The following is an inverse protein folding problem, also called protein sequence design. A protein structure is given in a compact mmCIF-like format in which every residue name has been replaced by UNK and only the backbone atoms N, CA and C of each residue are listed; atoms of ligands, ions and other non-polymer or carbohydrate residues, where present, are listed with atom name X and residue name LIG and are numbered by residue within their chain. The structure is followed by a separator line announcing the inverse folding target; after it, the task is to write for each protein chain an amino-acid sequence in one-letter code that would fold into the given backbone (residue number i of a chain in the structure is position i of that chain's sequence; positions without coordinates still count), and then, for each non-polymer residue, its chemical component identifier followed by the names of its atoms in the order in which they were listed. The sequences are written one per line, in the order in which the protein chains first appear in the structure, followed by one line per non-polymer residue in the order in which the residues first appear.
data_IF_903207617623
#
_entry.id   IF_903207617623
#
_cell.length_a   1.000
_cell.length_b   1.000
_cell.length_c   1.000
_cell.angle_alpha   90.00
_cell.angle_beta   90.00
_cell.angle_gamma   90.00
#
_symmetry.space_group_name_H-M   'P 1'
#
loop_
_entity.id
_entity.type
_entity.pdbx_description
1 polymer ?
#
# COMPACT_ATOMS: atom_id res chain seq x y z
N UNK A 1 20.16 -14.80 23.88
CA UNK A 1 21.08 -15.17 23.24
C UNK A 1 21.95 -14.46 22.80
N UNK A 2 23.39 -14.43 23.03
CA UNK A 2 24.29 -13.10 22.19
C UNK A 2 24.91 -14.08 20.90
N UNK A 3 24.63 -13.06 20.16
CA UNK A 3 25.54 -13.74 18.65
C UNK A 3 26.63 -13.31 18.70
N UNK A 4 27.64 -13.66 18.37
CA UNK A 4 29.02 -13.26 17.53
C UNK A 4 29.09 -12.95 16.46
N UNK A 5 30.11 -12.09 16.14
CA UNK A 5 30.26 -12.08 14.28
C UNK A 5 30.84 -13.30 13.62
N UNK A 6 29.93 -13.77 12.59
CA UNK A 6 30.54 -14.97 12.10
C UNK A 6 30.14 -16.24 12.58
N UNK A 7 28.89 -15.84 13.85
CA UNK A 7 27.95 -17.07 13.58
C UNK A 7 27.04 -17.23 12.55
N UNK A 8 26.43 -18.53 12.24
CA UNK A 8 24.99 -19.07 11.52
C UNK A 8 24.24 -19.29 12.26
N UNK A 9 23.51 -18.41 11.71
CA UNK A 9 22.04 -18.30 12.54
C UNK A 9 20.67 -18.79 11.40
N UNK A 10 19.73 -19.24 12.13
CA UNK A 10 18.34 -19.81 11.17
C UNK A 10 18.03 -18.65 11.75
N UNK A 11 16.84 -18.26 10.12
CA UNK A 11 16.02 -17.29 10.90
C UNK A 11 14.52 -17.96 10.67
N UNK A 12 13.32 -17.80 11.33
CA UNK A 12 11.87 -18.01 11.08
C UNK A 12 11.14 -17.13 11.23
N UNK A 13 10.52 -16.56 10.08
CA UNK A 13 9.50 -15.37 9.45
C UNK A 13 8.10 -15.69 10.11
N UNK A 14 7.47 -15.80 11.40
CA UNK A 14 5.99 -15.50 11.45
C UNK A 14 5.14 -15.38 10.20
N UNK A 15 5.17 -16.48 9.46
CA UNK A 15 4.21 -15.37 7.87
C UNK A 15 2.78 -15.57 8.05
N UNK A 16 2.43 -15.80 9.37
CA UNK A 16 0.79 -15.19 9.28
C UNK A 16 1.06 -14.09 9.49
N UNK A 17 1.59 -13.36 10.23
CA UNK A 17 1.81 -11.62 11.01
C UNK A 17 2.57 -11.06 9.56
N UNK A 18 3.70 -11.56 8.83
CA UNK A 18 4.04 -11.04 7.67
C UNK A 18 2.62 -11.15 6.50
N UNK A 19 2.18 -12.11 6.23
CA UNK A 19 1.06 -12.27 4.99
C UNK A 19 0.18 -10.56 5.62
N UNK A 20 -0.77 -11.04 7.04
CA UNK A 20 -1.42 -9.92 7.81
C UNK A 20 -1.39 -8.85 7.19
N UNK A 21 0.52 -8.20 6.92
CA UNK A 21 1.02 -6.56 6.86
C UNK A 21 0.81 -6.79 5.49
N UNK A 22 0.92 -7.62 4.92
CA UNK A 22 1.20 -7.62 3.45
C UNK A 22 0.21 -7.08 2.34
N UNK A 23 -1.32 -7.93 3.21
CA UNK A 23 -2.53 -7.60 2.84
C UNK A 23 -2.69 -5.77 2.99
N UNK A 24 -2.57 -5.52 4.16
CA UNK A 24 -2.36 -4.20 4.68
C UNK A 24 -1.96 -3.48 4.49
N UNK A 25 -0.99 -3.57 4.08
CA UNK A 25 0.18 -2.60 2.93
C UNK A 25 -0.28 -2.44 1.68
N UNK A 26 -0.69 -3.72 0.76
CA UNK A 26 -1.00 -3.29 -0.85
C UNK A 26 -2.55 -2.77 -0.88
N UNK A 27 -3.39 -2.93 0.70
CA UNK A 27 -4.81 -2.23 0.69
C UNK A 27 -4.51 -0.85 0.71
N UNK A 28 -3.34 -0.28 1.70
CA UNK A 28 -2.70 0.91 2.05
C UNK A 28 -2.67 1.52 0.37
N UNK A 29 -1.65 1.22 -0.82
CA UNK A 29 -1.35 1.44 -1.73
C UNK A 29 -2.78 1.33 -3.13
N UNK A 30 -3.82 0.40 -2.90
CA UNK A 30 -4.97 0.71 -3.47
C UNK A 30 -5.39 2.35 -3.13
N UNK A 31 -6.02 2.04 -1.76
CA UNK A 31 -6.26 3.52 -1.37
C UNK A 31 -6.11 4.07 -1.72
N UNK A 32 -4.45 4.78 -1.91
CA UNK A 32 -3.72 5.52 -1.89
C UNK A 32 -3.49 5.93 -3.11
N UNK A 33 -3.82 5.29 -4.18
CA UNK A 33 -4.14 5.28 -5.94
C UNK A 33 -5.25 5.80 -5.75
N UNK A 34 -6.48 5.27 -5.34
CA UNK A 34 -7.68 5.66 -5.81
C UNK A 34 -8.10 7.03 -5.01
N UNK A 35 -7.71 7.03 -4.18
CA UNK A 35 -8.03 8.57 -3.70
C UNK A 35 -7.09 9.79 -4.11
N UNK A 36 -6.31 9.46 -4.32
CA UNK A 36 -5.02 10.59 -6.01
C UNK A 36 -5.95 10.75 -6.88
N UNK A 37 -6.72 9.79 -7.68
CA UNK A 37 -7.77 9.58 -8.74
C UNK A 37 -9.19 10.33 -8.71
N UNK A 38 -9.62 10.10 -7.15
CA UNK A 38 -11.05 10.55 -7.02
C UNK A 38 -11.59 11.86 -6.74
N UNK A 39 -9.92 12.27 -5.66
CA UNK A 39 -10.10 13.57 -4.74
C UNK A 39 -9.07 14.36 -5.46
N UNK A 40 -8.75 14.62 -6.77
CA UNK A 40 -8.22 15.81 -6.83
C UNK A 40 -6.67 15.99 -6.78
N UNK A 41 -6.28 14.65 -6.39
CA UNK A 41 -4.67 14.46 -6.53
C UNK A 41 -4.21 14.65 -4.70
N UNK A 42 -5.37 14.15 -3.90
CA UNK A 42 -5.36 13.67 -2.39
C UNK A 42 -4.05 13.25 -2.46
N UNK A 43 -3.19 13.38 -1.73
CA UNK A 43 -2.09 12.33 -1.22
C UNK A 43 -2.11 12.24 -0.04
N UNK A 44 -1.37 10.60 -0.22
CA UNK A 44 -0.42 10.13 1.03
C UNK A 44 0.18 10.77 1.86
N UNK A 45 -0.21 11.60 3.03
CA UNK A 45 1.10 12.25 3.97
C UNK A 45 1.64 11.22 5.15
N UNK A 46 1.14 10.53 5.71
CA UNK A 46 1.74 9.37 6.30
C UNK A 46 0.59 8.44 6.55
N UNK A 47 1.24 7.05 6.91
CA UNK A 47 0.39 5.78 7.16
C UNK A 47 1.14 5.18 7.87
N UNK A 48 0.20 4.53 9.18
CA UNK A 48 0.72 3.16 9.74
C UNK A 48 0.16 1.72 9.68
N UNK A 49 0.36 0.81 8.92
CA UNK A 49 0.02 -0.15 9.22
C UNK A 49 0.30 -1.25 9.95
N UNK A 50 -0.88 -1.69 10.59
CA UNK A 50 -0.76 -3.28 11.31
C UNK A 50 -2.02 -4.23 10.47
N UNK A 51 -1.26 -5.53 11.09
CA UNK A 51 -2.22 -6.59 10.95
C UNK A 51 -3.65 -6.60 10.94
N UNK A 52 -4.26 -5.84 11.90
CA UNK A 52 -5.57 -6.35 12.32
C UNK A 52 -6.67 -4.92 11.97
N UNK A 53 -5.47 -3.69 11.91
CA UNK A 53 -6.50 -2.37 11.64
C UNK A 53 -5.16 -1.15 11.12
N UNK A 54 -5.26 -1.09 9.74
CA UNK A 54 -4.35 0.46 9.39
C UNK A 54 -4.84 1.95 9.22
N UNK A 55 -4.17 2.80 8.84
CA UNK A 55 -4.46 3.99 8.27
C UNK A 55 -3.76 4.86 7.61
N UNK A 56 -4.40 5.77 7.12
CA UNK A 56 -3.81 6.63 6.26
C UNK A 56 -4.06 7.99 5.94
N UNK A 57 -3.25 9.21 6.22
CA UNK A 57 -3.13 10.34 6.12
C UNK A 57 -2.87 10.86 4.86
N UNK A 58 -4.81 11.24 4.20
CA UNK A 58 -4.60 12.02 3.11
C UNK A 58 -4.46 13.76 3.66
N UNK A 59 -4.06 14.19 2.30
CA UNK A 59 -3.45 15.28 2.16
C UNK A 59 -3.53 16.34 0.70
N UNK A 60 -4.36 17.30 0.06
CA UNK A 60 -5.38 18.12 0.86
C UNK A 60 -6.94 17.27 0.72
N UNK A 61 -7.36 16.68 2.03
CA UNK A 61 -8.50 16.59 1.54
C UNK A 61 -9.89 16.79 3.09
N UNK A 62 -10.74 16.99 2.57
CA UNK A 62 -11.69 16.81 3.61
C UNK A 62 -13.19 15.96 3.22
N UNK A 63 -12.83 14.90 3.93
CA UNK A 63 -14.13 13.68 3.93
C UNK A 63 -15.31 13.73 3.87
N UNK A 64 -16.41 14.07 3.23
CA UNK A 64 -18.04 13.82 3.96
C UNK A 64 -18.22 12.36 3.64
N UNK A 65 -19.18 11.94 3.96
CA UNK A 65 -20.38 10.38 4.10
C UNK A 65 -19.97 9.90 2.64
N UNK A 66 -20.24 10.73 1.75
CA UNK A 66 -20.53 9.87 0.66
C UNK A 66 -19.10 10.02 -0.01
N UNK A 67 -18.26 10.50 -0.10
CA UNK A 67 -16.42 10.52 -0.13
C UNK A 67 -16.14 9.21 0.51
N UNK A 68 -16.57 9.11 1.29
CA UNK A 68 -15.87 7.77 2.68
C UNK A 68 -16.40 6.75 2.17
N UNK A 69 -17.83 6.34 1.33
CA UNK A 69 -18.45 5.55 0.85
C UNK A 69 -18.09 5.44 -0.70
N UNK A 70 -17.85 5.98 -1.61
CA UNK A 70 -17.18 5.90 -2.72
C UNK A 70 -16.06 5.26 -2.40
N UNK A 71 -15.16 5.69 -1.83
CA UNK A 71 -13.59 5.37 -1.60
C UNK A 71 -13.66 3.65 -1.65
N UNK A 72 -13.99 3.23 -0.28
CA UNK A 72 -14.37 1.87 0.16
C UNK A 72 -15.22 1.22 -1.10
N UNK A 73 -16.32 1.81 -1.56
CA UNK A 73 -16.90 1.02 -3.06
C UNK A 73 -16.03 0.39 -4.14
N UNK A 74 -15.06 2.08 -4.62
CA UNK A 74 -14.39 1.61 -5.79
C UNK A 74 -12.81 0.56 -4.91
N UNK A 75 -12.55 0.77 -3.78
CA UNK A 75 -11.63 -0.61 -3.55
C UNK A 75 -12.06 -1.13 -3.64
N UNK A 76 -13.50 -1.98 -3.11
CA UNK A 76 -13.83 -3.19 -2.97
C UNK A 76 -14.04 -4.06 -4.56
N UNK A 77 -15.17 -2.83 -5.41
CA UNK A 77 -14.64 -2.97 -6.77
C UNK A 77 -13.35 -3.32 -7.58
N UNK A 78 -12.54 -2.71 -7.13
CA UNK A 78 -11.25 -3.08 -7.59
C UNK A 78 -10.32 -4.47 -7.35
N UNK A 79 -10.69 -4.40 -6.06
CA UNK A 79 -10.36 -5.98 -5.34
C UNK A 79 -11.40 -7.47 -5.99
N UNK A 80 -12.12 -6.98 -6.14
CA UNK A 80 -13.21 -8.03 -7.10
C UNK A 80 -12.70 -8.28 -8.27
N UNK A 81 -11.76 -7.13 -9.24
CA UNK A 81 -11.40 -7.61 -9.90
C UNK A 81 -10.29 -8.12 -10.42
N UNK A 82 -9.59 -8.54 -9.04
CA UNK A 82 -8.33 -9.47 -8.96
C UNK A 82 -7.51 -8.95 -9.71
N UNK A 83 -6.77 -7.95 -9.90
CA UNK A 83 -5.73 -7.39 -10.18
C UNK A 83 -4.29 -7.52 -9.86
N UNK A 84 -3.46 -8.33 -10.44
CA UNK A 84 -2.02 -8.42 -10.34
C UNK A 84 -1.36 -7.15 -9.75
N UNK A 85 -0.59 -7.05 -8.51
CA UNK A 85 0.84 -6.80 -8.36
C UNK A 85 2.00 -7.18 -8.43
N UNK A 86 2.43 -6.25 -9.08
CA UNK A 86 3.48 -6.21 -10.02
C UNK A 86 4.67 -5.37 -9.43
N UNK A 87 6.49 -5.81 -9.34
CA UNK A 87 7.26 -4.83 -9.14
C UNK A 87 8.15 -4.88 -10.33
N UNK A 88 9.31 -3.95 -10.13
CA UNK A 88 10.37 -3.78 -11.23
C UNK A 88 11.21 -2.71 -10.78
N UNK A 89 12.44 -2.53 -11.01
CA UNK A 89 13.30 -1.83 -10.79
C UNK A 89 13.32 -0.76 -12.09
N UNK A 90 13.13 0.89 -11.84
CA UNK A 90 13.27 1.27 -12.38
C UNK A 90 14.15 2.67 -12.15
N UNK A 91 15.14 3.67 -12.98
CA UNK A 91 15.72 4.81 -13.22
C UNK A 91 14.83 5.58 -12.40
N UNK A 92 15.44 6.86 -11.82
CA UNK A 92 14.21 7.85 -11.30
C UNK A 92 13.46 8.81 -13.33
N UNK A 93 14.74 8.72 -14.15
CA UNK A 93 13.96 8.90 -15.53
C UNK A 93 13.04 8.69 -15.83
N UNK A 94 12.83 7.42 -16.01
CA UNK A 94 11.68 6.41 -16.38
C UNK A 94 10.54 6.47 -15.68
N UNK A 95 11.05 6.64 -14.18
CA UNK A 95 9.29 6.97 -13.33
C UNK A 95 9.26 8.10 -13.71
N UNK A 96 9.85 9.33 -13.96
CA UNK A 96 9.59 10.73 -13.97
C UNK A 96 8.76 10.48 -15.43
N UNK A 97 8.97 10.05 -16.51
CA UNK A 97 8.28 9.87 -17.56
C UNK A 97 7.13 9.02 -17.44
N UNK A 98 6.99 8.82 -16.83
CA UNK A 98 5.22 8.09 -16.29
C UNK A 98 4.38 8.11 -15.56
N UNK A 99 5.35 8.70 -14.07
CA UNK A 99 4.32 9.09 -13.07
C UNK A 99 4.26 10.51 -13.04
N UNK A 100 2.60 11.39 -12.41
CA UNK A 100 3.23 12.45 -12.15
C UNK A 100 3.97 12.66 -11.04
N UNK A 101 4.80 14.24 -11.33
CA UNK A 101 6.02 14.47 -10.07
C UNK A 101 5.64 14.79 -8.37
N UNK A 102 4.04 15.43 -8.75
CA UNK A 102 3.66 15.64 -7.43
C UNK A 102 2.66 14.29 -6.56
N UNK A 103 2.91 12.63 -7.46
CA UNK A 103 1.88 12.11 -6.50
C UNK A 103 3.45 10.83 -5.98
N UNK A 104 4.73 11.17 -6.50
CA UNK A 104 5.46 10.16 -6.26
C UNK A 104 6.43 10.59 -4.65
N UNK A 105 6.18 11.70 -4.23
CA UNK A 105 7.42 11.86 -3.48
C UNK A 105 9.18 11.75 -3.23
N UNK A 106 8.97 12.13 -4.73
CA UNK A 106 10.70 11.58 -4.64
C UNK A 106 11.32 12.17 -4.35
N UNK A 107 11.16 13.55 -4.17
CA UNK A 107 12.02 14.54 -3.83
C UNK A 107 12.69 14.53 -2.72
N UNK A 108 11.64 13.69 -1.87
CA UNK A 108 12.57 13.33 -0.89
C UNK A 108 13.28 12.27 -0.18
N UNK A 109 13.59 11.64 -1.77
CA UNK A 109 14.05 10.40 -1.70
C UNK A 109 15.54 11.07 -1.77
N UNK A 110 17.08 10.56 -1.30
CA UNK A 110 18.29 11.05 -1.51
C UNK A 110 18.40 10.87 -2.55
N UNK A 111 18.87 11.87 -3.33
CA UNK A 111 19.54 12.12 -4.75
C UNK A 111 20.18 10.87 -5.64
N UNK A 112 21.56 10.57 -4.56
CA UNK A 112 22.30 9.11 -4.95
C UNK A 112 21.46 7.79 -5.08
N UNK A 113 20.27 8.05 -4.83
CA UNK A 113 19.62 6.57 -5.14
C UNK A 113 18.92 6.69 -6.59
N UNK A 114 19.60 6.18 -7.35
CA UNK A 114 19.40 6.17 -8.78
C UNK A 114 18.36 5.24 -9.41
N UNK A 115 18.05 4.29 -8.26
CA UNK A 115 17.06 2.87 -9.12
C UNK A 115 15.99 2.82 -7.72
N UNK A 116 14.91 2.32 -8.20
CA UNK A 116 14.19 2.29 -7.43
C UNK A 116 13.80 0.75 -7.53
N UNK A 117 12.75 0.39 -6.74
CA UNK A 117 11.92 -0.76 -6.83
C UNK A 117 10.23 0.17 -6.87
N UNK A 118 9.78 -0.11 -8.20
CA UNK A 118 8.48 0.74 -8.20
C UNK A 118 7.64 -0.85 -7.96
N UNK A 119 6.23 -0.55 -6.95
CA UNK A 119 5.25 -1.34 -6.98
C UNK A 119 4.25 -0.81 -7.85
N UNK A 120 3.81 -1.81 -8.71
CA UNK A 120 2.67 -1.25 -9.13
C UNK A 120 0.97 -2.27 -9.36
N UNK A 121 0.51 -1.74 -9.19
CA UNK A 121 -1.64 -2.79 -9.64
C UNK A 121 -2.04 -2.65 -10.57
N UNK A 122 -2.50 -3.78 -10.69
CA UNK A 122 -2.82 -3.82 -12.41
C UNK A 122 -2.64 -2.64 -13.49
N UNK A 123 -3.33 -2.38 -14.18
CA UNK A 123 -3.19 -1.24 -15.53
C UNK A 123 -2.88 0.27 -14.78
N UNK A 124 -1.86 0.59 -13.87
CA UNK A 124 -1.52 1.84 -13.06
C UNK A 124 -2.77 2.35 -11.95
N UNK A 125 -3.43 1.75 -11.22
CA UNK A 125 -4.76 2.03 -10.25
C UNK A 125 -3.39 2.82 -9.10
N UNK A 126 -2.57 1.76 -8.91
CA UNK A 126 -1.16 2.50 -8.36
C UNK A 126 0.02 2.52 -8.72
N UNK A 127 0.74 3.03 -8.77
CA UNK A 127 1.75 2.48 -9.39
C UNK A 127 3.28 3.83 -8.22
N UNK A 128 4.18 3.02 -7.39
CA UNK A 128 4.56 4.02 -6.66
C UNK A 128 6.11 3.38 -5.85
N UNK A 129 7.20 4.39 -5.45
CA UNK A 129 8.34 3.50 -5.57
C UNK A 129 7.72 3.38 -4.13
N UNK A 130 8.28 2.10 -3.64
CA UNK A 130 8.25 1.22 -2.42
C UNK A 130 9.06 -0.45 -2.49
N UNK A 131 9.86 -0.67 -0.86
CA UNK A 131 10.78 -1.43 -0.81
C UNK A 131 10.07 -2.44 -0.03
N UNK A 132 8.36 -2.37 0.58
CA UNK A 132 8.00 -2.94 1.20
C UNK A 132 7.86 -4.58 0.59
N UNK A 133 6.86 -5.59 1.47
CA UNK A 133 6.46 -6.72 1.08
C UNK A 133 5.21 -6.81 0.58
N UNK A 134 4.31 -7.01 -0.46
CA UNK A 134 3.08 -7.12 -1.30
C UNK A 134 2.25 -8.63 -1.33
N UNK A 135 1.37 -8.57 -1.26
CA UNK A 135 0.92 -9.66 -2.19
C UNK A 135 0.27 -9.89 -3.53
N UNK A 136 0.19 -10.68 -4.14
CA UNK A 136 0.86 -10.70 -5.57
C UNK A 136 -0.28 -10.43 -6.41
N UNK A 137 -1.86 -10.41 -5.85
CA UNK A 137 -3.18 -10.14 -6.33
C UNK A 137 -3.89 -9.51 -5.32
N UNK A 138 -4.50 -8.55 -6.07
CA UNK A 138 -5.13 -7.47 -4.54
C UNK A 138 -6.50 -8.34 -4.34
N UNK A 139 -6.73 -9.40 -4.92
CA UNK A 139 -8.08 -10.57 -4.74
C UNK A 139 -7.78 -10.94 -3.23
N UNK A 140 -6.45 -11.25 -2.79
CA UNK A 140 -5.91 -11.97 -1.65
C UNK A 140 -6.43 -10.78 -0.62
N UNK A 141 -6.53 -9.33 -1.11
CA UNK A 141 -6.83 -8.85 0.62
C UNK A 141 -8.42 -9.06 0.99
N UNK A 142 -9.37 -9.65 0.71
CA UNK A 142 -10.37 -9.16 1.14
C UNK A 142 -11.07 -7.82 1.40
N UNK A 143 -12.42 -7.48 1.15
CA UNK A 143 -13.02 -6.16 1.22
C UNK A 143 -12.20 -5.61 2.17
N UNK A 144 -11.79 -4.09 2.03
CA UNK A 144 -11.73 -2.95 2.93
C UNK A 144 -13.41 -2.65 3.93
N UNK A 145 -13.37 -2.68 4.98
CA UNK A 145 -14.24 -1.91 6.14
C UNK A 145 -13.42 -0.64 6.46
N UNK A 146 -14.39 0.66 6.24
CA UNK A 146 -13.99 2.09 6.91
C UNK A 146 -14.49 1.71 8.57
N UNK A 147 -13.41 2.18 8.89
CA UNK A 147 -13.17 2.13 10.56
C UNK A 147 -13.92 3.32 11.42
N UNK A 148 -12.53 4.06 10.56
CA UNK A 148 -13.34 5.90 11.11
C UNK A 148 -12.44 6.83 10.40
N UNK A 149 -12.68 8.10 10.57
CA UNK A 149 -12.09 9.17 9.81
C UNK A 149 -11.48 10.08 11.64
N UNK A 150 -10.64 10.39 11.16
CA UNK A 150 -9.72 12.32 11.83
C UNK A 150 -9.71 13.29 11.56
N UNK A 151 -9.82 14.36 11.77
CA UNK A 151 -8.91 15.39 11.12
C UNK A 151 -7.92 15.76 11.77
N UNK A 152 -6.80 15.91 10.86
CA UNK A 152 -5.11 16.03 11.59
C UNK A 152 -4.67 17.56 11.73
N UNK A 153 -5.71 18.43 11.04
CA UNK A 153 -5.22 19.68 10.73
C UNK A 153 -4.49 20.20 9.11
N UNK A 154 -4.70 21.56 8.92
CA UNK A 154 -4.03 21.49 7.67
C UNK A 154 -4.61 21.44 6.26
N UNK A 155 -6.26 20.97 6.92
CA UNK A 155 -6.70 20.16 5.36
C UNK A 155 -6.09 18.59 4.96
N UNK A 156 -5.73 18.18 6.25
CA UNK A 156 -5.04 16.59 6.52
C UNK A 156 -6.51 15.73 7.06
N UNK A 157 -6.55 14.88 6.62
CA UNK A 157 -7.54 13.87 6.99
C UNK A 157 -7.16 12.38 7.35
N UNK A 158 -7.12 11.64 8.51
CA UNK A 158 -6.94 10.31 8.65
C UNK A 158 -8.02 9.41 8.54
N UNK A 159 -7.78 8.12 7.55
CA UNK A 159 -8.96 7.36 7.14
C UNK A 159 -8.42 5.83 7.79
N UNK A 160 -9.26 5.69 8.49
CA UNK A 160 -8.16 4.38 9.09
C UNK A 160 -9.81 2.88 8.64
N UNK A 161 -8.86 2.12 8.76
CA UNK A 161 -9.96 0.42 8.03
C UNK A 161 -9.20 -0.59 8.35
N UNK A 162 -9.64 -2.15 8.16
CA UNK A 162 -9.39 -2.91 8.18
C UNK A 162 -10.10 -3.78 7.32
N UNK A 163 -9.80 -4.95 7.18
CA UNK A 163 -9.65 -6.06 5.84
C UNK A 163 -10.43 -7.16 6.42
N UNK A 164 -11.67 -7.64 5.88
CA UNK A 164 -12.34 -8.65 6.12
C UNK A 164 -11.59 -10.14 5.56
N UNK A 165 -11.77 -11.14 5.68
CA UNK A 165 -10.99 -12.29 5.81
C UNK A 165 -11.39 -12.56 3.90
N UNK A 166 -10.27 -12.87 3.66
CA UNK A 166 -10.22 -13.03 1.85
C UNK A 166 -10.68 -14.59 1.72
N UNK A 167 -11.47 -14.84 0.48
CA UNK A 167 -11.97 -15.98 0.26
C UNK A 167 -10.89 -16.45 -0.76
N UNK A 168 -9.97 -15.66 -1.53
CA UNK A 168 -9.18 -16.10 -2.32
C UNK A 168 -8.34 -16.59 -1.29
N UNK A 169 -7.49 -18.08 -2.21
CA UNK A 169 -6.03 -18.70 -1.57
C UNK A 169 -5.05 -17.92 -1.48
N UNK A 170 -3.96 -17.37 -0.82
CA UNK A 170 -2.72 -17.07 -0.65
C UNK A 170 -1.84 -17.26 -1.51
N UNK A 171 -1.55 -16.39 -2.21
CA UNK A 171 -0.20 -16.83 -3.70
C UNK A 171 1.34 -17.51 -3.16
N UNK A 172 1.32 -17.15 -2.21
CA UNK A 172 2.84 -18.10 -1.26
C UNK A 172 2.09 -18.90 -0.64
N UNK A 173 2.82 -20.12 -0.64
CA UNK A 173 2.89 -20.79 0.68
C UNK A 173 4.10 -20.83 1.48
N UNK A 174 3.95 -21.83 2.42
CA UNK A 174 5.15 -21.53 3.53
C UNK A 174 6.34 -22.52 3.43
N UNK A 175 6.65 -22.83 2.17
CA UNK A 175 7.59 -23.55 1.66
C UNK A 175 8.78 -22.30 1.12
N UNK A 176 9.39 -22.59 2.37
CA UNK A 176 11.00 -21.97 2.11
C UNK A 176 11.49 -22.96 1.39
N UNK A 177 12.12 -22.26 -0.23
CA UNK A 177 13.21 -22.94 -0.57
C UNK A 177 14.27 -22.87 0.56
#
# INVERSE_FOLDING_TARGET
HQFEVGDEVRGTIDWDTRYAHMRMHTAQHLMSGLAYEMFNGARTVGNQIHADRSRIDFNPISFDETMLNDLVSAANERIDQHLEVTDAVMTRDEINAIMPADRTNMDLLPASISSLRIVQIGDRVDMCPCAGTHVSNIGELGHVEFLGKKSKGKGTQRFSYTLKPSTKPRSYSNTVM
#
